data_IF_821737948357
#
_entry.id   IF_821737948357
#
_cell.length_a   1.000
_cell.length_b   1.000
_cell.length_c   1.000
_cell.angle_alpha   90.00
_cell.angle_beta   90.00
_cell.angle_gamma   90.00
#
_symmetry.space_group_name_H-M   'P 1'
#
loop_
_entity.id
_entity.type
_entity.pdbx_description
1 polymer ?
#
# COMPACT_ATOMS: atom_id res chain seq x y z
N UNK A 1 -15.25 15.60 26.21
CA UNK A 1 -13.77 15.28 27.06
C UNK A 1 -13.99 14.09 26.95
N UNK A 2 -13.22 13.05 25.91
CA UNK A 2 -11.93 14.06 24.61
C UNK A 2 -12.50 13.90 23.49
N UNK A 3 -11.53 14.67 22.40
CA UNK A 3 -11.60 14.47 21.30
C UNK A 3 -10.14 13.94 21.10
N UNK A 4 -9.96 12.60 20.49
CA UNK A 4 -8.94 11.97 20.13
C UNK A 4 -9.50 11.39 18.87
N UNK A 5 -9.88 11.93 17.64
CA UNK A 5 -9.23 11.09 16.33
C UNK A 5 -9.34 10.06 16.42
N UNK A 6 -9.93 9.52 15.57
CA UNK A 6 -10.04 8.91 14.17
C UNK A 6 -9.16 8.28 13.52
N UNK A 7 -7.62 7.40 14.32
CA UNK A 7 -6.75 7.20 14.01
C UNK A 7 -6.88 6.35 12.59
N UNK A 8 -6.85 7.01 11.63
CA UNK A 8 -7.53 6.32 10.24
C UNK A 8 -6.11 5.29 9.95
N UNK A 9 -5.97 4.38 10.69
CA UNK A 9 -4.36 3.73 10.73
C UNK A 9 -4.65 2.90 9.05
N UNK A 10 -4.02 3.63 8.58
CA UNK A 10 -3.86 2.84 7.20
C UNK A 10 -3.24 2.35 6.89
N UNK A 11 -3.53 0.76 6.97
CA UNK A 11 -2.96 -0.66 7.09
C UNK A 11 -2.67 -1.50 5.90
N UNK A 12 -1.50 -1.65 6.10
CA UNK A 12 -1.13 -2.50 4.38
C UNK A 12 -1.91 -3.27 4.15
N UNK A 13 -2.58 -3.46 3.13
CA UNK A 13 -3.48 -4.24 2.47
C UNK A 13 -2.93 -5.71 2.16
N UNK A 14 -1.69 -6.17 2.47
CA UNK A 14 -1.33 -7.30 2.42
C UNK A 14 -1.25 -8.10 3.22
N UNK A 15 -0.16 -7.41 4.59
CA UNK A 15 -0.18 -7.92 5.88
C UNK A 15 -1.12 -7.40 6.85
N UNK A 16 -1.67 -6.02 7.15
CA UNK A 16 -2.46 -5.52 7.81
C UNK A 16 -1.99 -5.11 9.30
N UNK A 17 -0.64 -4.96 8.50
CA UNK A 17 -0.19 -3.69 9.69
C UNK A 17 0.05 -2.56 9.41
N UNK A 18 -0.43 -1.58 10.71
CA UNK A 18 -0.48 0.08 10.48
C UNK A 18 1.10 0.38 10.46
N UNK A 19 0.45 1.86 9.35
CA UNK A 19 1.11 2.90 8.81
C UNK A 19 2.79 2.93 10.02
N UNK A 20 4.05 2.09 9.65
CA UNK A 20 5.12 2.56 10.02
C UNK A 20 6.31 3.44 9.43
N UNK A 21 6.33 4.60 10.02
CA UNK A 21 7.62 5.74 9.45
C UNK A 21 8.66 5.08 8.71
N UNK A 22 9.21 3.75 9.79
CA UNK A 22 10.65 3.70 9.57
C UNK A 22 10.75 2.31 8.38
N UNK A 23 9.03 2.50 7.72
CA UNK A 23 8.77 0.91 6.75
C UNK A 23 8.98 1.79 5.03
N UNK A 24 9.00 1.56 4.16
CA UNK A 24 9.13 1.97 2.85
C UNK A 24 7.37 1.65 2.29
N UNK A 25 6.87 2.30 2.00
CA UNK A 25 5.11 2.53 2.24
C UNK A 25 4.85 2.82 0.41
N UNK A 26 4.21 2.77 -0.72
CA UNK A 26 3.83 2.37 -1.85
C UNK A 26 1.82 2.52 -1.73
N UNK A 27 1.51 3.21 -2.43
CA UNK A 27 0.17 3.90 -2.70
C UNK A 27 -0.03 3.38 -4.11
N UNK A 28 -1.17 2.18 -4.17
CA UNK A 28 -1.66 1.40 -5.46
C UNK A 28 -2.05 3.02 -6.51
N UNK A 29 -2.21 3.07 -7.89
CA UNK A 29 -2.91 4.18 -8.41
C UNK A 29 -4.36 3.22 -9.20
N UNK A 30 -4.61 2.08 -9.08
CA UNK A 30 -5.57 1.65 -9.35
C UNK A 30 -6.85 1.29 -8.21
N UNK A 31 -6.59 1.37 -6.60
CA UNK A 31 -7.03 1.27 -5.34
C UNK A 31 -6.54 2.34 -4.36
N UNK A 32 -7.59 2.65 -3.74
CA UNK A 32 -7.14 3.71 -2.68
C UNK A 32 -6.33 3.08 -1.05
N UNK A 33 -5.78 1.75 -1.33
CA UNK A 33 -4.89 0.84 -0.80
C UNK A 33 -3.51 1.15 -0.69
N UNK A 34 -2.73 1.05 0.38
CA UNK A 34 -1.16 1.07 0.92
C UNK A 34 -1.33 -0.02 1.15
N UNK A 35 0.04 -0.41 0.47
CA UNK A 35 1.06 -1.47 1.22
C UNK A 35 2.68 -1.25 1.33
N UNK A 36 3.31 -1.37 2.20
CA UNK A 36 4.90 -2.32 2.46
C UNK A 36 5.61 -2.71 1.03
N UNK A 37 6.37 -2.00 0.51
CA UNK A 37 7.13 -2.14 -0.70
C UNK A 37 7.74 -3.82 -0.60
N UNK A 38 7.70 -4.08 0.29
CA UNK A 38 8.45 -5.67 0.83
C UNK A 38 7.49 -6.48 0.80
N UNK A 39 6.24 -6.29 1.35
CA UNK A 39 4.68 -6.91 1.14
C UNK A 39 4.28 -6.95 -0.44
N UNK A 40 4.90 -6.28 -1.20
CA UNK A 40 4.08 -6.40 -2.83
C UNK A 40 5.48 -6.42 -3.51
N UNK A 41 6.47 -6.55 -2.85
CA UNK A 41 7.91 -6.57 -3.88
C UNK A 41 8.58 -5.78 -4.71
N UNK A 42 8.25 -3.95 -4.11
CA UNK A 42 8.06 -3.24 -4.93
C UNK A 42 9.39 -3.00 -3.65
N UNK A 43 10.45 -2.13 -4.84
CA UNK A 43 11.62 -1.34 -3.94
C UNK A 43 11.59 -0.11 -4.62
N UNK A 44 12.14 0.75 -3.35
CA UNK A 44 12.17 2.45 -3.52
C UNK A 44 12.63 2.18 -5.43
N UNK A 45 13.69 1.62 -5.85
CA UNK A 45 14.02 2.23 -7.25
C UNK A 45 13.19 1.73 -8.06
N UNK A 46 12.19 0.83 -7.86
CA UNK A 46 11.22 0.39 -8.69
C UNK A 46 10.10 1.49 -8.52
N UNK A 47 9.87 1.70 -7.14
CA UNK A 47 8.67 2.77 -7.72
C UNK A 47 8.99 4.36 -8.05
N UNK A 48 10.40 4.58 -8.14
CA UNK A 48 10.98 6.18 -8.56
C UNK A 48 10.87 5.67 -10.03
N UNK A 49 11.28 4.53 -11.27
CA UNK A 49 10.86 4.27 -12.43
C UNK A 49 9.11 3.94 -12.79
N UNK A 50 8.39 3.50 -11.84
CA UNK A 50 6.80 3.38 -11.80
C UNK A 50 6.51 4.82 -11.70
N UNK A 51 5.67 4.92 -12.99
CA UNK A 51 4.54 6.52 -13.00
C UNK A 51 3.36 5.69 -12.95
N UNK A 52 2.79 4.75 -13.18
CA UNK A 52 1.34 4.42 -12.11
C UNK A 52 1.98 2.69 -12.00
N UNK A 53 1.99 2.68 -10.50
CA UNK A 53 2.09 1.42 -9.52
C UNK A 53 0.52 0.28 -9.32
N UNK A 54 0.41 -0.32 -10.21
CA UNK A 54 -0.28 -1.28 -10.05
C UNK A 54 -0.22 -2.40 -8.68
N UNK A 55 -1.07 -2.70 -7.82
CA UNK A 55 -0.63 -3.50 -6.53
C UNK A 55 -0.97 -5.09 -7.04
N UNK A 56 -0.06 -6.17 -6.35
CA UNK A 56 -0.43 -7.61 -6.92
C UNK A 56 -1.98 -8.10 -6.20
N UNK A 57 -2.79 -7.52 -5.95
CA UNK A 57 -4.33 -7.66 -5.40
C UNK A 57 -4.83 -7.18 -6.86
N UNK A 58 -4.88 -5.55 -7.21
CA UNK A 58 -5.48 -5.33 -8.22
C UNK A 58 -5.07 -6.16 -9.20
N UNK A 59 -3.60 -6.46 -10.00
CA UNK A 59 -3.09 -7.76 -11.15
C UNK A 59 -3.71 -8.91 -10.90
N UNK A 60 -4.00 -9.88 -9.43
CA UNK A 60 -4.87 -10.73 -8.88
C UNK A 60 -5.96 -10.83 -9.93
N UNK A 61 -6.82 -9.44 -9.05
CA UNK A 61 -8.04 -9.21 -9.87
C UNK A 61 -8.67 -9.12 -11.38
N UNK A 62 -7.44 -9.22 -12.35
CA UNK A 62 -7.28 -8.75 -13.20
C UNK A 62 -7.58 -10.21 -14.02
N UNK A 63 -6.66 -11.00 -13.47
CA UNK A 63 -6.25 -12.39 -14.25
C UNK A 63 -7.35 -13.16 -13.56
N UNK A 64 -8.55 -12.98 -13.32
CA UNK A 64 -10.06 -13.90 -12.71
C UNK A 64 -10.80 -13.63 -14.12
N UNK A 65 -10.59 -12.77 -15.13
CA UNK A 65 -11.47 -12.78 -16.28
C UNK A 65 -10.87 -14.00 -17.15
#
# INVERSE_FOLDING_TARGET
>A
MESEEEQEETPCGRCGEVYQKNEFWIACDFCPLWYHGKCVNVTTTMADEIDKYECPLCALKRTKA
#
